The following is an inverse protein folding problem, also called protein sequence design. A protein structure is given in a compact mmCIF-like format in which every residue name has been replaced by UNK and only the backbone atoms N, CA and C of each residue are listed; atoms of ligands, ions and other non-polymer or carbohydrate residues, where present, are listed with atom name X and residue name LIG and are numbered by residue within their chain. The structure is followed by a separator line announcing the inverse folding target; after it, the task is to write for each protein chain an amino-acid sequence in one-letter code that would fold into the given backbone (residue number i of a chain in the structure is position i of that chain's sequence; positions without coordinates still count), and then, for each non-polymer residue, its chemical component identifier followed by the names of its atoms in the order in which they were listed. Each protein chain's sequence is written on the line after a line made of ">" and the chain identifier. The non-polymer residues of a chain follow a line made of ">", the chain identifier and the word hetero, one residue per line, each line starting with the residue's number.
data_IF_497929716420
#
_entry.id   IF_497929716420
#
_cell.length_a   1.000
_cell.length_b   1.000
_cell.length_c   1.000
_cell.angle_alpha   90.00
_cell.angle_beta   90.00
_cell.angle_gamma   90.00
#
_symmetry.space_group_name_H-M   'P 1'
#
loop_
_entity.id
_entity.type
_entity.pdbx_description
1 polymer ?
#
# COMPACT_ATOMS: atom_id res chain seq x y z
N UNK A 1 -48.93 75.07 -43.54
CA UNK A 1 -47.48 74.51 -43.46
C UNK A 1 -47.01 75.30 -42.32
N UNK A 2 -47.53 75.55 -40.90
CA UNK A 2 -46.59 76.58 -40.09
C UNK A 2 -47.15 76.56 -38.36
N UNK A 3 -48.41 75.54 -38.50
CA UNK A 3 -48.63 75.43 -36.94
C UNK A 3 -48.50 74.14 -35.97
N UNK A 4 -46.96 73.75 -36.30
CA UNK A 4 -46.39 72.80 -35.67
C UNK A 4 -44.88 73.41 -35.06
N UNK A 5 -45.01 74.43 -35.15
CA UNK A 5 -43.64 74.89 -34.55
C UNK A 5 -44.11 75.59 -33.16
N UNK A 6 -45.23 76.27 -33.15
CA UNK A 6 -45.34 77.02 -31.75
C UNK A 6 -46.26 76.17 -30.63
N UNK A 7 -45.54 74.77 -30.88
CA UNK A 7 -45.89 74.22 -29.46
C UNK A 7 -44.83 74.42 -28.10
N UNK A 8 -45.38 75.46 -27.67
CA UNK A 8 -44.87 75.97 -26.20
C UNK A 8 -43.63 75.59 -26.13
N UNK A 9 -42.26 76.26 -25.70
CA UNK A 9 -40.93 75.95 -25.58
C UNK A 9 -41.02 75.16 -24.19
N UNK A 10 -41.75 75.87 -22.92
CA UNK A 10 -42.11 74.64 -21.67
C UNK A 10 -42.27 73.41 -22.04
N UNK A 11 -43.72 72.90 -22.72
CA UNK A 11 -44.02 71.61 -22.82
C UNK A 11 -42.39 70.76 -23.82
N UNK A 12 -41.83 71.41 -24.78
CA UNK A 12 -40.73 70.56 -25.26
C UNK A 12 -39.54 70.22 -23.93
N UNK A 13 -38.98 71.41 -23.21
CA UNK A 13 -38.00 71.41 -22.03
C UNK A 13 -38.94 70.37 -20.85
N UNK A 14 -40.23 69.94 -20.82
CA UNK A 14 -40.55 69.34 -19.77
C UNK A 14 -40.44 67.93 -20.46
N UNK A 15 -40.91 67.58 -21.52
CA UNK A 15 -40.94 66.02 -22.18
C UNK A 15 -39.65 65.62 -22.60
N UNK A 16 -38.48 66.43 -22.68
CA UNK A 16 -37.38 66.02 -22.52
C UNK A 16 -36.11 65.89 -21.43
N UNK A 17 -36.84 66.28 -20.59
CA UNK A 17 -36.50 66.35 -18.78
C UNK A 17 -37.01 64.91 -18.41
N UNK A 18 -38.20 64.76 -18.64
CA UNK A 18 -39.03 63.71 -18.60
C UNK A 18 -38.25 62.41 -18.99
N UNK A 19 -38.42 62.26 -20.75
CA UNK A 19 -37.61 61.14 -21.41
C UNK A 19 -36.26 60.90 -20.39
N UNK A 20 -35.20 61.63 -20.07
CA UNK A 20 -34.44 61.68 -19.63
C UNK A 20 -34.43 60.65 -18.17
N UNK A 21 -35.19 61.11 -17.26
CA UNK A 21 -35.54 60.36 -15.90
C UNK A 21 -35.64 59.12 -16.07
N UNK A 22 -36.55 59.48 -17.31
CA UNK A 22 -37.05 57.48 -17.39
C UNK A 22 -36.14 56.43 -18.41
N UNK A 23 -34.96 57.04 -18.83
CA UNK A 23 -33.76 56.51 -19.35
C UNK A 23 -32.41 56.48 -18.05
N UNK A 24 -32.50 57.59 -17.30
CA UNK A 24 -31.61 57.24 -16.05
C UNK A 24 -32.59 55.89 -15.30
N UNK A 25 -33.38 55.89 -15.07
CA UNK A 25 -34.19 55.16 -14.05
C UNK A 25 -33.88 53.74 -14.98
N UNK A 26 -34.09 53.77 -16.22
CA UNK A 26 -33.96 52.09 -16.89
C UNK A 26 -32.88 51.69 -16.60
N UNK A 27 -31.55 53.17 -16.87
CA UNK A 27 -29.98 52.22 -16.24
C UNK A 27 -29.90 51.96 -15.56
N UNK A 28 -30.40 52.46 -14.35
CA UNK A 28 -30.11 51.82 -12.99
C UNK A 28 -30.50 50.94 -12.74
N UNK A 29 -32.10 50.56 -13.06
CA UNK A 29 -32.56 49.76 -12.88
C UNK A 29 -31.62 48.36 -14.04
N UNK A 30 -31.41 48.57 -15.36
CA UNK A 30 -30.54 47.38 -15.71
C UNK A 30 -29.44 47.24 -14.92
N UNK A 31 -28.40 48.60 -14.70
CA UNK A 31 -26.87 48.07 -13.83
C UNK A 31 -27.32 47.28 -11.76
N UNK A 32 -28.62 47.41 -11.81
CA UNK A 32 -28.80 47.21 -10.51
C UNK A 32 -28.99 44.87 -11.23
N UNK A 33 -29.78 45.04 -12.18
CA UNK A 33 -30.63 44.03 -12.60
C UNK A 33 -28.64 42.97 -13.04
N UNK A 34 -27.57 43.65 -13.74
CA UNK A 34 -26.75 43.01 -14.14
C UNK A 34 -26.00 42.64 -12.87
N UNK A 35 -25.63 44.02 -11.88
CA UNK A 35 -25.22 43.46 -10.78
C UNK A 35 -25.18 42.27 -9.64
N UNK A 36 -26.75 41.90 -9.61
CA UNK A 36 -27.12 41.18 -8.82
C UNK A 36 -26.81 39.30 -9.68
N UNK A 37 -27.35 39.81 -11.00
CA UNK A 37 -26.96 38.32 -11.82
C UNK A 37 -24.84 37.92 -12.16
N UNK A 38 -24.17 39.33 -11.63
CA UNK A 38 -23.04 38.82 -11.08
C UNK A 38 -22.68 38.46 -9.57
N UNK A 39 -23.76 38.80 -9.03
CA UNK A 39 -23.43 38.77 -7.39
C UNK A 39 -24.10 36.30 -7.43
N UNK A 40 -24.81 36.71 -7.77
CA UNK A 40 -25.26 34.82 -7.92
C UNK A 40 -24.65 34.21 -8.60
N UNK A 41 -23.63 34.54 -9.91
CA UNK A 41 -22.79 33.58 -10.49
C UNK A 41 -21.48 33.87 -9.49
N UNK A 42 -21.05 34.98 -9.05
CA UNK A 42 -19.90 34.80 -7.94
C UNK A 42 -20.32 33.73 -6.45
N UNK A 43 -21.56 33.48 -6.31
CA UNK A 43 -21.68 33.33 -5.27
C UNK A 43 -22.11 31.39 -5.23
N UNK A 44 -22.35 30.96 -6.60
CA UNK A 44 -22.34 29.61 -7.12
C UNK A 44 -20.55 29.24 -7.98
N UNK A 45 -20.24 30.18 -8.23
CA UNK A 45 -18.60 30.29 -8.27
C UNK A 45 -17.78 29.46 -6.92
N UNK A 46 -18.26 30.41 -5.68
CA UNK A 46 -17.86 30.47 -4.55
C UNK A 46 -18.17 29.42 -3.91
N UNK A 47 -19.24 28.46 -3.88
CA UNK A 47 -19.83 27.28 -3.75
C UNK A 47 -18.99 25.81 -3.74
N UNK A 48 -18.98 26.17 -5.85
CA UNK A 48 -18.48 25.23 -6.10
C UNK A 48 -16.57 25.01 -5.95
N UNK A 49 -16.08 26.16 -5.82
CA UNK A 49 -14.59 26.40 -5.30
C UNK A 49 -14.81 25.66 -3.53
N UNK A 50 -15.46 26.08 -3.09
CA UNK A 50 -15.53 25.42 -1.56
C UNK A 50 -15.75 23.60 -1.61
N UNK A 51 -16.40 23.21 -2.74
CA UNK A 51 -17.05 21.91 -2.53
C UNK A 51 -15.34 21.16 -3.00
N UNK A 52 -14.44 21.87 -4.21
CA UNK A 52 -13.81 21.42 -4.80
C UNK A 52 -12.84 21.63 -3.81
N UNK A 53 -12.17 22.15 -3.27
CA UNK A 53 -11.49 22.39 -1.83
C UNK A 53 -11.84 20.93 -0.68
N UNK A 54 -12.98 21.46 -0.57
CA UNK A 54 -13.51 19.58 0.79
C UNK A 54 -12.99 18.29 -0.59
N UNK A 55 -13.31 18.33 -1.17
CA UNK A 55 -13.03 16.87 -1.95
C UNK A 55 -11.87 17.00 -2.41
N UNK A 56 -10.78 18.13 -2.87
CA UNK A 56 -9.63 18.07 -2.60
C UNK A 56 -8.97 17.41 -0.92
N UNK A 57 -9.17 17.89 -0.13
CA UNK A 57 -8.98 18.01 1.46
C UNK A 57 -9.02 16.19 1.45
N UNK A 58 -9.84 15.76 1.43
CA UNK A 58 -11.34 14.25 1.47
C UNK A 58 -9.67 13.61 0.55
N UNK A 59 -9.41 13.68 -0.81
CA UNK A 59 -8.47 12.92 -1.47
C UNK A 59 -6.99 12.88 -0.79
N UNK A 60 -6.80 14.38 -0.20
CA UNK A 60 -5.69 14.10 0.49
C UNK A 60 -5.22 12.94 2.03
N UNK A 61 -6.44 12.77 2.65
CA UNK A 61 -6.88 12.12 3.26
C UNK A 61 -6.96 10.70 2.77
N UNK A 62 -7.45 10.47 1.83
CA UNK A 62 -7.14 8.90 1.04
C UNK A 62 -6.24 8.63 0.78
N UNK A 63 -5.40 9.42 0.12
CA UNK A 63 -3.96 9.02 -0.49
C UNK A 63 -2.97 9.09 1.20
N UNK A 64 -3.20 9.99 1.84
CA UNK A 64 -2.37 9.76 3.33
C UNK A 64 -2.37 8.15 3.53
N UNK A 65 -3.60 7.97 3.75
CA UNK A 65 -4.07 6.77 4.55
C UNK A 65 -3.68 5.18 3.30
N UNK A 66 -4.39 5.60 2.24
CA UNK A 66 -3.67 4.65 1.22
C UNK A 66 -2.14 4.50 1.21
N UNK A 67 -1.34 5.47 1.58
CA UNK A 67 0.40 5.51 1.79
C UNK A 67 0.58 4.47 2.77
N UNK A 68 0.37 4.55 4.27
CA UNK A 68 -0.09 4.55 5.29
C UNK A 68 -0.22 2.95 5.50
N UNK A 69 -1.66 2.61 4.68
CA UNK A 69 -1.69 1.29 4.38
C UNK A 69 -0.19 0.44 3.80
N UNK A 70 -0.20 1.05 2.73
CA UNK A 70 0.58 0.17 1.62
C UNK A 70 2.09 -0.01 2.45
N UNK A 71 2.43 1.06 3.63
CA UNK A 71 3.27 0.94 4.13
C UNK A 71 3.68 -0.87 4.66
N UNK A 72 2.21 -1.07 5.38
CA UNK A 72 1.77 -2.20 6.53
C UNK A 72 1.63 -2.90 5.70
N UNK A 73 1.30 -3.70 4.69
CA UNK A 73 0.81 -4.07 3.52
C UNK A 73 2.55 -5.33 3.39
N UNK A 74 3.41 -4.30 3.14
CA UNK A 74 4.96 -4.23 3.29
C UNK A 74 5.58 -5.13 4.48
N UNK A 75 5.39 -4.43 5.48
CA UNK A 75 5.97 -4.70 6.48
C UNK A 75 5.34 -6.29 6.91
N UNK A 76 4.31 -6.73 6.52
CA UNK A 76 3.02 -7.54 6.62
C UNK A 76 4.11 -9.09 5.59
N UNK A 77 4.00 -8.52 4.30
CA UNK A 77 4.86 -9.22 3.38
C UNK A 77 6.68 -9.55 4.12
N UNK A 78 7.33 -8.30 4.43
CA UNK A 78 8.53 -9.28 4.70
C UNK A 78 8.24 -9.90 6.11
N UNK A 79 7.70 -10.12 7.05
CA UNK A 79 7.21 -10.81 8.22
C UNK A 79 6.89 -12.18 7.58
N UNK A 80 5.87 -12.27 6.54
CA UNK A 80 5.89 -13.66 5.87
C UNK A 80 6.93 -14.35 5.03
N UNK A 81 7.25 -13.28 4.78
CA UNK A 81 8.60 -14.14 4.12
C UNK A 81 9.81 -14.54 4.87
N UNK A 82 10.40 -14.04 5.76
CA UNK A 82 11.08 -14.47 6.75
C UNK A 82 10.24 -15.38 7.72
N UNK A 83 9.23 -15.79 7.64
CA UNK A 83 8.37 -16.89 8.67
C UNK A 83 8.48 -18.01 7.49
N UNK A 84 8.25 -17.83 6.04
CA UNK A 84 8.00 -18.70 5.45
C UNK A 84 10.01 -19.40 5.34
N UNK A 85 10.81 -18.63 5.34
CA UNK A 85 12.23 -19.15 5.44
C UNK A 85 12.28 -19.81 6.66
N UNK A 86 12.13 -19.79 7.44
CA UNK A 86 12.10 -20.19 9.22
C UNK A 86 11.25 -21.64 8.88
N UNK A 87 10.22 -21.69 8.35
CA UNK A 87 9.24 -22.82 8.31
C UNK A 87 9.95 -23.79 7.29
N UNK A 88 10.81 -23.14 5.94
CA UNK A 88 11.52 -24.06 5.55
C UNK A 88 12.81 -24.58 5.95
N UNK A 89 13.72 -23.81 6.79
CA UNK A 89 14.74 -24.71 7.64
C UNK A 89 14.05 -25.43 8.61
N UNK A 90 13.04 -25.28 9.13
CA UNK A 90 12.51 -26.19 10.44
C UNK A 90 12.13 -27.38 9.86
N UNK A 91 11.50 -27.28 8.85
CA UNK A 91 10.89 -28.89 7.27
C UNK A 91 12.20 -29.60 7.18
N UNK A 92 13.12 -28.93 6.79
CA UNK A 92 14.58 -29.51 6.48
C UNK A 92 15.14 -30.47 7.74
N UNK A 93 14.90 -29.80 8.46
CA UNK A 93 15.52 -29.96 10.07
C UNK A 93 14.89 -31.37 10.37
N UNK A 94 13.39 -31.57 10.76
CA UNK A 94 12.90 -32.36 11.10
C UNK A 94 12.81 -33.66 9.93
N UNK A 95 12.81 -33.27 8.49
CA UNK A 95 13.20 -34.52 7.97
C UNK A 95 14.87 -35.27 8.13
N UNK A 96 15.86 -34.40 8.55
CA UNK A 96 17.29 -34.92 8.63
C UNK A 96 17.16 -35.69 9.62
N UNK A 97 16.30 -35.03 10.89
CA UNK A 97 16.46 -35.76 11.72
C UNK A 97 15.60 -37.17 12.07
N UNK A 98 14.94 -37.13 11.27
CA UNK A 98 13.62 -38.39 10.94
C UNK A 98 14.75 -39.56 10.72
N UNK A 99 15.04 -38.85 9.19
CA UNK A 99 16.56 -39.99 8.73
C UNK A 99 17.34 -40.53 9.38
N UNK A 100 18.18 -39.67 10.22
CA UNK A 100 19.23 -40.04 11.19
C UNK A 100 19.09 -40.86 12.54
N UNK A 101 17.69 -40.31 12.84
CA UNK A 101 16.72 -41.13 14.07
C UNK A 101 16.13 -42.62 13.51
N UNK A 102 15.74 -43.47 11.93
CA UNK A 102 15.93 -44.13 11.34
C UNK A 102 16.92 -44.96 11.30
N UNK A 103 18.38 -44.40 10.77
CA UNK A 103 19.18 -44.90 10.37
C UNK A 103 19.69 -45.59 11.54
N UNK A 104 19.89 -44.92 12.40
CA UNK A 104 20.71 -45.02 14.18
C UNK A 104 19.83 -46.12 14.29
N UNK A 105 18.40 -46.70 14.02
CA UNK A 105 17.36 -47.88 14.64
C UNK A 105 18.08 -48.98 13.70
N UNK A 106 18.02 -48.99 12.45
CA UNK A 106 18.54 -49.72 11.73
C UNK A 106 20.10 -50.63 11.91
N UNK A 107 20.99 -49.42 12.40
CA UNK A 107 22.55 -49.72 12.11
C UNK A 107 22.60 -50.05 13.36
N UNK A 108 21.66 -49.92 14.80
CA UNK A 108 21.72 -50.89 16.19
C UNK A 108 21.30 -52.39 16.12
N UNK A 109 20.43 -52.56 14.84
CA UNK A 109 19.58 -53.69 14.66
C UNK A 109 20.71 -54.72 13.46
N UNK A 110 21.79 -53.95 13.16
CA UNK A 110 22.94 -54.74 12.35
C UNK A 110 23.10 -54.37 10.94
N UNK A 111 22.37 -53.52 10.40
CA UNK A 111 22.04 -53.37 9.10
C UNK A 111 23.50 -53.03 8.32
N UNK A 112 23.65 -53.70 7.39
CA UNK A 112 24.91 -53.03 6.58
C UNK A 112 24.70 -51.36 6.13
N UNK A 113 26.34 -51.34 5.70
CA UNK A 113 25.95 -50.04 4.74
C UNK A 113 25.05 -49.75 3.38
N UNK A 114 25.47 -50.34 2.53
CA UNK A 114 24.79 -50.17 1.06
C UNK A 114 22.78 -50.45 1.22
N UNK A 115 22.86 -51.27 2.73
CA UNK A 115 20.82 -51.33 3.06
C UNK A 115 21.16 -50.00 3.86
N UNK A 116 21.69 -49.09 4.80
CA UNK A 116 21.87 -47.70 4.94
C UNK A 116 21.81 -46.55 4.05
N UNK A 117 22.07 -46.88 3.19
CA UNK A 117 22.09 -45.90 2.05
C UNK A 117 21.07 -45.94 1.29
N UNK A 118 20.60 -47.08 1.29
CA UNK A 118 19.50 -47.17 0.10
C UNK A 118 17.95 -46.84 0.78
N UNK A 119 17.45 -47.17 2.09
CA UNK A 119 16.69 -47.38 2.56
C UNK A 119 16.27 -46.09 3.62
N UNK A 120 17.66 -45.32 3.46
CA UNK A 120 17.63 -43.98 4.62
C UNK A 120 17.98 -42.77 3.91
N UNK A 121 18.67 -42.87 2.57
CA UNK A 121 18.18 -42.20 1.79
C UNK A 121 20.04 -41.39 1.59
N UNK A 122 21.08 -41.97 2.73
CA UNK A 122 21.89 -41.29 3.13
C UNK A 122 23.10 -41.95 2.17
N UNK A 123 24.36 -40.32 2.29
CA UNK A 123 25.47 -40.63 1.28
C UNK A 123 26.29 -41.70 2.25
N UNK A 124 27.41 -42.12 1.06
CA UNK A 124 28.44 -43.76 1.46
C UNK A 124 29.15 -43.09 2.59
N UNK A 125 29.63 -41.46 2.61
CA UNK A 125 30.69 -41.30 4.23
C UNK A 125 29.96 -41.29 5.49
N UNK A 126 28.69 -40.62 5.28
CA UNK A 126 27.65 -40.78 6.35
C UNK A 126 27.37 -41.87 7.08
N UNK A 127 27.11 -43.05 6.00
CA UNK A 127 26.70 -44.17 6.32
C UNK A 127 27.67 -45.08 6.99
N UNK A 128 28.76 -44.86 6.18
CA UNK A 128 30.16 -45.23 7.46
C UNK A 128 30.77 -44.46 8.53
N UNK A 129 30.79 -43.37 8.51
CA UNK A 129 30.27 -43.00 9.87
C UNK A 129 29.92 -43.29 11.19
N UNK A 130 28.43 -43.27 10.46
CA UNK A 130 27.36 -43.91 11.46
C UNK A 130 27.96 -45.16 11.94
N UNK A 131 28.08 -46.13 11.12
CA UNK A 131 28.51 -47.50 11.75
C UNK A 131 29.64 -47.77 12.32
N UNK A 132 30.76 -46.89 12.01
CA UNK A 132 32.08 -46.80 13.04
C UNK A 132 31.87 -46.29 14.38
N UNK A 133 30.92 -45.35 14.62
CA UNK A 133 30.17 -44.52 15.79
C UNK A 133 29.72 -45.46 16.42
N UNK A 134 28.52 -46.35 15.88
CA UNK A 134 28.42 -47.26 16.62
C UNK A 134 29.24 -48.70 16.94
N UNK A 135 29.88 -49.04 15.98
CA UNK A 135 30.97 -49.65 17.01
C UNK A 135 31.60 -49.64 17.95
N UNK A 136 32.05 -48.32 17.92
CA UNK A 136 33.36 -47.81 18.87
C UNK A 136 31.95 -47.48 20.48
N UNK A 137 30.58 -47.29 20.19
CA UNK A 137 29.30 -47.12 21.32
C UNK A 137 29.42 -49.00 21.64
N UNK A 138 29.27 -49.45 20.67
CA UNK A 138 29.09 -51.14 21.72
C UNK A 138 30.69 -51.59 21.78
N UNK A 139 31.16 -51.25 22.43
CA UNK A 139 32.77 -51.33 22.73
C UNK A 139 33.70 -52.34 22.09
N UNK A 140 33.23 -52.26 20.33
CA UNK A 140 34.38 -53.17 19.08
C UNK A 140 35.21 -52.29 19.07
N UNK A 141 35.03 -50.78 19.34
CA UNK A 141 36.68 -49.95 18.72
C UNK A 141 36.80 -48.58 20.03
N UNK A 142 38.33 -48.25 19.54
CA UNK A 142 38.36 -47.20 20.85
C UNK A 142 37.58 -45.90 20.28
N UNK A 143 36.99 -45.23 20.92
CA UNK A 143 36.55 -43.65 20.96
C UNK A 143 37.67 -42.84 20.80
N UNK A 144 38.11 -42.29 19.27
CA UNK A 144 39.41 -41.39 19.70
C UNK A 144 38.73 -40.12 20.26
N UNK A 145 40.27 -39.45 21.54
CA UNK A 145 39.27 -38.14 21.64
C UNK A 145 38.79 -37.68 21.38
N UNK A 146 37.67 -36.55 21.42
CA UNK A 146 37.17 -35.47 21.30
C UNK A 146 37.92 -34.00 21.15
N UNK A 147 38.78 -33.52 20.68
CA UNK A 147 39.82 -32.46 20.14
C UNK A 147 38.71 -31.25 20.04
N UNK A 148 38.39 -30.64 20.85
CA UNK A 148 37.85 -29.17 21.33
C UNK A 148 38.55 -28.32 20.76
N UNK A 149 39.63 -28.05 20.02
CA UNK A 149 40.51 -27.11 19.32
C UNK A 149 39.75 -26.57 17.87
N UNK A 150 39.02 -25.28 18.10
CA UNK A 150 38.62 -25.03 17.04
C UNK A 150 39.62 -23.67 15.89
N UNK A 151 40.95 -23.79 16.30
CA UNK A 151 42.36 -22.78 16.24
C UNK A 151 43.37 -23.57 15.47
N UNK A 152 43.48 -24.73 15.35
CA UNK A 152 44.28 -25.79 14.56
C UNK A 152 44.34 -26.15 13.44
#
# INVERSE_FOLDING_TARGET
>A
MGDLLELTPPVLAGGGLFLALLLMIALLSLRRAMRRQADHFRQQTRHLDKELQKSTKQLLEVRSVTIGLGQRVTEQQEMLVHLNERLKHLENADTDARLYSRATKMAKLGADIDELIEECELPKAEAELMLSLQKKLAGKEAIPPLTSDPDR
#
